data_IF_584725246763
#
_entry.id   IF_584725246763
#
_cell.length_a   1.000
_cell.length_b   1.000
_cell.length_c   1.000
_cell.angle_alpha   90.00
_cell.angle_beta   90.00
_cell.angle_gamma   90.00
#
_symmetry.space_group_name_H-M   'P 1'
#
loop_
_entity.id
_entity.type
_entity.pdbx_description
1 polymer ?
#
# COMPACT_ATOMS: atom_id res chain seq x y z
N UNK A 1 9.06 -33.19 22.27
CA UNK A 1 7.94 -32.42 22.69
C UNK A 1 7.86 -31.03 23.04
N UNK A 2 6.56 -30.60 22.11
CA UNK A 2 6.66 -29.08 21.75
C UNK A 2 6.43 -28.26 22.91
N UNK A 3 7.41 -27.36 22.91
CA UNK A 3 7.29 -26.34 23.75
C UNK A 3 6.24 -26.00 23.86
N UNK A 4 5.10 -25.79 24.79
CA UNK A 4 3.98 -24.88 25.57
C UNK A 4 4.68 -23.68 24.84
N UNK A 5 3.68 -22.82 23.97
CA UNK A 5 3.93 -21.39 23.71
C UNK A 5 3.28 -20.56 24.65
N UNK A 6 3.98 -19.97 25.71
CA UNK A 6 3.59 -19.53 26.75
C UNK A 6 2.24 -18.17 26.39
N UNK A 7 1.57 -18.13 26.86
CA UNK A 7 0.39 -17.44 26.61
C UNK A 7 0.79 -16.07 27.16
N UNK A 8 0.90 -14.86 25.84
CA UNK A 8 0.90 -13.74 26.32
C UNK A 8 0.01 -12.83 27.04
N UNK A 9 0.53 -11.81 27.98
CA UNK A 9 -0.69 -11.15 28.66
C UNK A 9 -1.81 -10.73 27.98
N UNK A 10 -2.89 -10.35 28.57
CA UNK A 10 -3.90 -9.31 28.59
C UNK A 10 -3.02 -8.28 29.12
N UNK A 11 -3.48 -6.88 28.63
CA UNK A 11 -3.60 -5.54 29.54
C UNK A 11 -4.65 -4.93 29.19
N UNK A 12 -5.22 -4.61 30.64
CA UNK A 12 -6.80 -4.30 30.37
C UNK A 12 -6.82 -2.48 30.58
N UNK A 13 -7.53 -2.52 30.14
CA UNK A 13 -7.85 -0.52 30.20
C UNK A 13 -6.71 0.28 30.04
N UNK A 14 -5.11 0.07 29.20
CA UNK A 14 -4.27 1.11 28.82
C UNK A 14 -4.59 2.10 28.19
N UNK A 15 -4.72 3.52 28.35
CA UNK A 15 -4.57 4.12 27.60
C UNK A 15 -3.06 4.45 26.69
N UNK A 16 -3.81 4.74 25.81
CA UNK A 16 -2.64 5.37 24.56
C UNK A 16 -1.98 6.75 24.87
N UNK A 17 -1.04 6.88 25.14
CA UNK A 17 -0.64 8.29 25.53
C UNK A 17 0.47 8.86 24.36
N UNK A 18 1.02 8.38 23.15
CA UNK A 18 1.53 9.52 22.34
C UNK A 18 1.56 8.02 21.36
N UNK A 19 2.60 8.71 19.82
CA UNK A 19 2.36 8.11 18.54
C UNK A 19 4.07 7.86 18.62
N UNK A 20 4.30 6.66 18.14
CA UNK A 20 5.68 6.26 17.74
C UNK A 20 6.24 6.90 15.87
N UNK A 21 7.68 6.35 15.53
CA UNK A 21 7.41 6.14 14.20
C UNK A 21 6.90 4.59 13.74
N UNK A 22 6.81 5.42 11.96
CA UNK A 22 5.81 4.36 11.37
C UNK A 22 4.41 4.19 11.69
N UNK A 23 3.72 4.87 12.27
CA UNK A 23 2.23 5.02 12.20
C UNK A 23 1.36 3.97 13.49
N UNK A 24 2.50 3.86 14.37
CA UNK A 24 2.04 3.13 15.65
C UNK A 24 1.96 3.92 16.85
N UNK A 25 0.91 3.86 17.54
CA UNK A 25 0.85 4.44 19.06
C UNK A 25 1.56 3.69 19.95
N UNK A 26 1.68 4.21 21.16
CA UNK A 26 2.93 3.94 22.61
C UNK A 26 1.61 4.19 23.60
N UNK A 27 1.55 3.44 24.50
CA UNK A 27 1.72 3.37 25.77
C UNK A 27 2.85 2.72 26.84
N UNK A 28 2.42 3.19 28.08
CA UNK A 28 3.34 2.62 28.91
C UNK A 28 2.73 1.81 30.28
N UNK A 29 2.78 0.72 30.50
CA UNK A 29 2.46 -0.24 31.21
C UNK A 29 3.80 -0.54 31.96
N UNK A 30 3.98 -0.20 33.47
CA UNK A 30 4.80 -0.77 34.50
C UNK A 30 6.12 -0.33 33.53
N UNK A 31 6.33 0.38 33.43
CA UNK A 31 7.99 1.57 32.92
C UNK A 31 7.89 0.48 31.52
N UNK A 32 7.27 -0.36 30.84
CA UNK A 32 7.43 -0.60 29.59
C UNK A 32 6.28 0.39 28.33
N UNK A 33 7.29 0.44 27.47
CA UNK A 33 6.44 1.00 26.14
C UNK A 33 6.03 0.02 25.88
N UNK A 34 5.01 -0.23 24.83
CA UNK A 34 3.74 -1.04 24.13
C UNK A 34 3.86 0.23 23.07
N UNK A 35 3.87 -0.65 21.87
CA UNK A 35 3.41 -0.95 20.46
C UNK A 35 2.00 -0.71 20.01
N UNK A 36 1.45 -0.32 19.55
CA UNK A 36 0.21 -0.39 18.72
C UNK A 36 -0.64 -0.19 17.73
N UNK A 37 -0.61 -1.17 16.41
CA UNK A 37 -1.22 -0.20 15.91
C UNK A 37 -2.76 -0.06 15.59
N UNK A 38 -3.13 1.33 15.29
CA UNK A 38 -4.31 1.32 14.49
C UNK A 38 -5.17 2.06 15.96
N UNK A 39 -4.80 2.20 16.66
CA UNK A 39 -5.43 3.07 17.89
C UNK A 39 -4.77 4.59 18.13
N UNK A 40 -5.40 5.77 19.12
CA UNK A 40 -4.99 7.03 18.71
C UNK A 40 -5.18 7.55 20.16
N UNK A 41 -3.85 8.43 20.56
CA UNK A 41 -3.53 9.39 21.81
C UNK A 41 -5.07 9.46 22.56
N UNK A 42 -5.12 8.84 23.96
CA UNK A 42 -6.46 9.23 24.24
C UNK A 42 -7.56 8.41 24.19
N UNK A 43 -7.68 7.05 23.54
CA UNK A 43 -7.81 5.60 23.12
C UNK A 43 -8.26 4.85 24.57
N UNK A 44 -8.46 4.32 25.45
CA UNK A 44 -8.59 3.34 26.70
C UNK A 44 -9.26 2.14 25.86
N UNK A 45 -8.04 1.33 25.61
CA UNK A 45 -7.92 -0.35 25.22
C UNK A 45 -7.59 -1.22 26.10
N UNK A 46 -8.77 -2.68 25.72
CA UNK A 46 -7.23 -3.97 26.46
C UNK A 46 -6.47 -4.28 25.27
N UNK A 47 -5.20 -4.42 25.70
CA UNK A 47 -4.15 -4.78 24.83
C UNK A 47 -3.78 -6.60 24.85
N UNK A 48 -3.77 -7.17 23.86
CA UNK A 48 -3.30 -8.57 23.83
C UNK A 48 -1.44 -8.14 22.96
N UNK A 49 -0.91 -8.66 23.99
CA UNK A 49 0.52 -8.19 23.57
C UNK A 49 1.31 -9.97 22.51
N UNK A 50 1.67 -9.40 21.63
CA UNK A 50 1.91 -10.29 21.01
C UNK A 50 3.14 -10.54 20.91
N UNK A 51 3.97 -9.79 20.96
CA UNK A 51 5.56 -9.75 21.20
C UNK A 51 6.22 -9.20 22.41
N UNK A 52 6.93 -9.48 22.82
CA UNK A 52 7.49 -8.94 24.23
C UNK A 52 9.11 -8.99 24.24
N UNK A 53 9.53 -8.23 24.64
CA UNK A 53 11.50 -7.61 24.45
C UNK A 53 11.22 -7.68 26.05
N UNK A 54 13.07 -7.15 25.79
CA UNK A 54 13.54 -6.64 27.41
C UNK A 54 13.19 -5.04 27.67
N UNK A 55 12.83 -4.28 26.67
CA UNK A 55 12.37 -3.05 26.54
C UNK A 55 11.49 -2.42 26.39
N UNK A 56 10.60 -3.38 25.30
CA UNK A 56 8.98 -2.87 24.59
C UNK A 56 8.32 -4.22 24.40
N UNK A 57 7.52 -3.69 23.97
CA UNK A 57 6.30 -4.86 23.75
C UNK A 57 5.34 -4.44 22.62
N UNK A 58 5.49 -5.79 21.42
CA UNK A 58 4.36 -5.17 20.35
C UNK A 58 3.13 -5.72 20.85
N UNK A 59 2.00 -5.23 20.98
CA UNK A 59 0.37 -5.26 21.44
C UNK A 59 -0.75 -4.86 20.09
N UNK A 60 -1.67 -6.12 20.04
CA UNK A 60 -2.66 -5.20 19.59
C UNK A 60 -4.16 -5.16 20.16
N UNK A 61 -4.96 -3.86 19.99
CA UNK A 61 -5.76 -3.78 20.60
C UNK A 61 -7.04 -5.16 20.75
N UNK A 62 -7.72 -5.44 21.28
CA UNK A 62 -8.63 -6.30 21.38
C UNK A 62 -9.75 -5.75 21.95
N UNK A 63 -10.26 -5.07 22.50
CA UNK A 63 -11.56 -4.31 22.90
C UNK A 63 -11.10 -2.79 23.62
N UNK A 64 -12.04 -1.86 23.23
CA UNK A 64 -12.37 -0.22 22.94
C UNK A 64 -12.95 0.31 24.45
N UNK A 65 -12.64 0.80 24.91
CA UNK A 65 -13.58 1.13 26.36
C UNK A 65 -13.83 2.30 26.26
N UNK A 66 -12.84 2.89 25.77
CA UNK A 66 -13.23 4.59 25.39
C UNK A 66 -12.47 4.83 23.93
N UNK A 67 -12.98 5.58 23.08
CA UNK A 67 -12.64 6.30 22.00
C UNK A 67 -12.17 7.79 22.10
N UNK A 68 -10.47 8.07 21.92
CA UNK A 68 -10.25 9.39 21.87
C UNK A 68 -11.09 10.29 21.05
N UNK A 69 -11.16 11.66 21.24
CA UNK A 69 -12.11 12.64 20.45
C UNK A 69 -10.68 13.18 18.92
N UNK A 70 -9.56 12.87 19.15
CA UNK A 70 -8.68 12.96 17.86
C UNK A 70 -8.66 11.64 17.06
N UNK A 71 -9.76 10.58 17.54
CA UNK A 71 -9.99 9.75 16.20
C UNK A 71 -10.87 10.85 14.98
N UNK A 72 -10.41 10.00 13.46
CA UNK A 72 -11.54 10.32 12.91
C UNK A 72 -11.96 9.16 12.21
N UNK A 73 -13.07 8.44 11.34
CA UNK A 73 -13.90 7.54 10.87
C UNK A 73 -12.43 7.45 9.55
N UNK A 74 -12.11 6.13 9.26
CA UNK A 74 -10.97 5.70 8.00
C UNK A 74 -12.57 5.78 6.54
N UNK A 75 -11.69 6.57 5.72
CA UNK A 75 -12.40 6.63 5.25
C UNK A 75 -12.29 5.36 3.69
N UNK A 76 -11.50 4.55 3.86
CA UNK A 76 -10.87 3.48 3.21
C UNK A 76 -11.54 1.98 3.82
N UNK A 77 -12.51 0.92 3.29
CA UNK A 77 -12.79 0.12 3.91
C UNK A 77 -11.74 -1.03 4.16
N UNK A 78 -10.58 -1.21 3.00
CA UNK A 78 -9.12 -1.98 3.25
C UNK A 78 -8.48 -1.24 5.04
N UNK A 79 -8.54 -0.05 4.98
CA UNK A 79 -7.88 0.33 6.66
C UNK A 79 -7.75 -0.61 7.65
N UNK A 80 -6.31 -1.09 8.18
CA UNK A 80 -6.41 -2.07 8.99
C UNK A 80 -5.70 -3.51 8.69
N UNK A 81 -6.18 -3.63 7.20
CA UNK A 81 -5.97 -4.95 6.43
C UNK A 81 -4.63 -4.62 5.55
N UNK A 82 -5.01 -3.94 4.59
CA UNK A 82 -3.80 -3.61 3.79
C UNK A 82 -2.80 -3.14 3.83
N UNK A 83 -2.84 -2.35 4.81
CA UNK A 83 -1.12 -2.10 5.85
C UNK A 83 -0.40 -0.20 4.56
N UNK A 84 -1.21 -0.24 3.63
CA UNK A 84 -0.49 0.75 3.10
C UNK A 84 -0.42 2.19 3.38
N UNK A 85 -2.27 2.18 4.56
CA UNK A 85 -2.08 3.85 5.20
C UNK A 85 -2.13 3.25 6.93
N UNK A 86 -1.35 4.29 7.90
CA UNK A 86 -1.31 3.74 9.15
C UNK A 86 -2.12 4.68 9.93
N UNK A 87 -2.83 5.96 9.21
CA UNK A 87 -3.18 6.81 10.26
C UNK A 87 -4.72 7.58 10.05
N UNK A 88 -5.25 6.61 8.61
CA UNK A 88 -6.60 6.99 8.63
C UNK A 88 -7.39 7.58 9.69
N UNK A 89 -7.32 6.51 11.12
CA UNK A 89 -7.86 6.96 12.00
C UNK A 89 -7.72 8.10 12.83
N UNK A 90 -6.48 8.89 12.37
CA UNK A 90 -6.35 9.70 13.56
C UNK A 90 -6.42 10.89 12.43
N UNK A 91 -6.97 12.40 13.22
CA UNK A 91 -7.23 13.32 12.66
C UNK A 91 -6.31 13.74 11.77
N UNK A 92 -6.05 14.08 10.66
CA UNK A 92 -5.48 15.29 9.90
C UNK A 92 -4.51 16.51 10.50
N UNK A 93 -5.14 17.08 11.31
CA UNK A 93 -4.11 18.01 11.76
C UNK A 93 -3.43 17.38 13.02
N UNK A 94 -3.98 16.34 13.78
CA UNK A 94 -2.95 15.55 14.51
C UNK A 94 -1.87 14.75 14.05
N UNK A 95 -2.31 14.38 13.17
CA UNK A 95 -1.01 13.27 12.04
C UNK A 95 0.45 14.64 11.53
N UNK A 96 -0.44 15.78 11.83
CA UNK A 96 0.75 17.01 11.21
C UNK A 96 1.36 17.27 12.47
N UNK A 97 0.86 17.76 13.50
CA UNK A 97 1.27 17.64 15.07
C UNK A 97 2.43 16.60 15.73
N UNK A 98 2.09 15.47 15.03
CA UNK A 98 3.03 14.12 15.64
C UNK A 98 4.22 14.02 14.36
N UNK A 99 3.94 14.33 13.63
CA UNK A 99 4.98 13.87 11.94
C UNK A 99 5.98 15.33 12.82
N UNK A 100 5.45 16.37 13.13
CA UNK A 100 6.57 17.77 13.49
C UNK A 100 7.14 17.32 15.01
N UNK A 101 6.59 16.71 15.52
CA UNK A 101 6.83 16.55 17.27
C UNK A 101 7.96 15.06 16.75
N UNK A 102 7.78 14.18 16.03
CA UNK A 102 8.51 13.25 15.40
C UNK A 102 10.04 14.08 15.39
N UNK A 103 10.26 14.79 13.90
CA UNK A 103 11.55 15.30 13.47
C UNK A 103 12.01 16.12 14.79
N UNK A 104 11.31 16.96 15.90
CA UNK A 104 11.68 17.47 16.50
C UNK A 104 12.37 16.37 17.47
N UNK A 105 11.72 15.73 18.35
CA UNK A 105 12.51 14.58 18.97
C UNK A 105 13.71 13.60 18.51
N UNK A 106 13.61 13.63 16.94
CA UNK A 106 14.52 13.05 16.14
C UNK A 106 16.19 13.93 16.33
N UNK A 107 15.76 15.66 16.06
CA UNK A 107 17.06 16.01 16.28
C UNK A 107 17.45 16.62 17.30
N UNK A 108 16.85 16.32 18.41
CA UNK A 108 17.31 17.03 19.51
C UNK A 108 17.19 15.96 20.84
N UNK A 109 16.63 14.86 20.53
CA UNK A 109 17.01 13.67 21.41
C UNK A 109 17.91 12.60 20.79
N UNK A 110 17.94 12.32 19.51
CA UNK A 110 19.03 11.62 19.04
C UNK A 110 20.19 11.88 18.43
N UNK A 111 19.47 13.12 17.30
CA UNK A 111 20.83 14.18 16.45
C UNK A 111 21.59 14.68 17.55
N UNK A 112 21.12 15.52 19.06
CA UNK A 112 21.25 16.47 19.92
C UNK A 112 21.88 17.33 19.40
N UNK A 113 21.22 17.74 18.55
CA UNK A 113 21.21 19.34 17.30
C UNK A 113 20.17 20.18 17.90
N UNK A 114 21.10 21.52 18.50
CA UNK A 114 20.54 22.81 19.08
C UNK A 114 19.79 23.33 17.82
N UNK A 115 18.24 23.44 18.21
CA UNK A 115 17.45 23.99 16.73
C UNK A 115 17.39 25.13 17.06
N UNK A 116 17.19 25.93 15.92
CA UNK A 116 16.37 27.40 16.08
C UNK A 116 15.33 26.75 16.27
N UNK A 117 14.13 28.41 16.29
CA UNK A 117 12.76 28.10 16.41
C UNK A 117 12.35 27.15 14.85
N UNK A 118 11.63 26.07 15.22
CA UNK A 118 11.00 25.38 13.59
C UNK A 118 9.92 25.96 13.82
N UNK A 119 9.69 26.34 11.88
CA UNK A 119 8.67 26.71 11.95
C UNK A 119 7.48 25.64 11.87
N UNK A 120 5.71 25.78 11.55
CA UNK A 120 5.18 24.97 11.65
C UNK A 120 4.93 23.56 10.31
N UNK A 121 4.81 22.83 10.75
CA UNK A 121 4.89 21.67 9.33
C UNK A 121 3.59 22.46 7.96
N UNK A 122 4.02 22.27 7.03
CA UNK A 122 3.49 22.68 6.13
C UNK A 122 2.75 21.35 6.04
N UNK A 123 0.73 21.40 5.80
CA UNK A 123 0.27 20.81 5.65
C UNK A 123 0.03 20.58 4.36
N UNK A 124 -0.47 19.36 3.64
CA UNK A 124 -1.20 19.16 2.03
C UNK A 124 -2.58 19.07 2.46
N UNK A 125 -2.87 20.39 1.21
CA UNK A 125 -4.80 20.68 1.12
C UNK A 125 -5.15 19.59 0.28
N UNK A 126 -4.47 18.45 -0.24
CA UNK A 126 -5.49 17.20 -0.10
C UNK A 126 -4.34 16.15 0.60
N UNK A 127 -5.45 15.36 1.62
CA UNK A 127 -5.51 14.32 2.00
C UNK A 127 -5.86 12.59 1.11
N UNK A 128 -6.45 13.00 0.23
CA UNK A 128 -6.72 11.74 -0.81
C UNK A 128 -5.85 12.16 -1.90
N UNK A 129 -5.72 11.17 -3.36
CA UNK A 129 -5.35 11.63 -4.68
C UNK A 129 -4.04 12.11 -4.02
N UNK A 130 -2.86 11.68 -3.82
CA UNK A 130 -2.18 12.37 -3.57
C UNK A 130 -0.75 11.68 -3.94
N UNK A 131 -0.88 10.53 -4.55
CA UNK A 131 0.46 9.84 -4.81
C UNK A 131 0.19 9.90 -6.41
N UNK A 132 1.02 9.76 -7.16
CA UNK A 132 1.73 10.14 -8.69
C UNK A 132 1.60 8.44 -8.87
N UNK A 133 2.00 7.54 -7.96
CA UNK A 133 2.39 6.19 -8.76
C UNK A 133 1.64 5.16 -7.51
N UNK A 134 1.06 4.05 -8.23
CA UNK A 134 1.11 2.58 -6.87
C UNK A 134 1.45 1.56 -8.04
N UNK A 135 1.69 0.24 -7.47
CA UNK A 135 2.20 -0.87 -7.63
C UNK A 135 1.76 -1.65 -7.06
N UNK A 136 0.19 -2.88 -7.96
CA UNK A 136 -0.23 -2.86 -7.67
C UNK A 136 0.19 -4.85 -8.12
N UNK A 137 0.07 -6.29 -7.51
CA UNK A 137 0.44 -7.12 -7.55
C UNK A 137 -0.62 -8.44 -8.25
N UNK A 138 -0.55 -8.87 -9.18
CA UNK A 138 -1.30 -9.81 -9.05
C UNK A 138 -1.06 -11.11 -8.54
N UNK A 139 -1.91 -12.06 -7.93
CA UNK A 139 -1.40 -13.47 -7.15
C UNK A 139 -2.33 -14.09 -7.44
N UNK A 140 -2.44 -15.81 -7.57
CA UNK A 140 -3.16 -16.49 -6.95
C UNK A 140 -3.45 -17.03 -5.46
N UNK A 141 -2.79 -16.13 -5.01
CA UNK A 141 -3.32 -16.25 -3.56
C UNK A 141 -3.78 -15.36 -2.63
N UNK A 142 -4.86 -15.21 -2.59
CA UNK A 142 -5.50 -13.86 -1.95
C UNK A 142 -5.87 -13.71 -0.72
N UNK A 143 -5.90 -12.92 0.07
CA UNK A 143 -6.29 -12.81 1.59
C UNK A 143 -7.14 -12.85 1.39
N UNK A 144 -7.78 -13.70 2.82
CA UNK A 144 -9.36 -13.86 3.38
C UNK A 144 -9.28 -12.47 4.00
N UNK A 145 -10.19 -11.74 4.43
CA UNK A 145 -10.70 -10.83 5.45
C UNK A 145 -11.25 -11.66 6.46
N UNK A 146 -11.44 -11.74 7.61
CA UNK A 146 -12.19 -12.10 9.05
C UNK A 146 -13.57 -12.35 8.45
N UNK A 147 -14.35 -11.31 8.04
CA UNK A 147 -15.07 -11.54 7.80
C UNK A 147 -15.88 -12.21 6.90
N UNK A 148 -14.91 -12.56 5.65
CA UNK A 148 -15.20 -13.25 4.48
C UNK A 148 -14.57 -14.93 4.85
N UNK A 149 -13.63 -15.26 6.21
CA UNK A 149 -13.55 -16.19 6.86
C UNK A 149 -15.12 -16.82 7.79
N UNK A 150 -15.46 -15.75 8.34
CA UNK A 150 -16.67 -16.43 8.82
C UNK A 150 -17.98 -16.43 8.28
N UNK A 151 -18.08 -16.01 7.67
CA UNK A 151 -18.77 -16.22 6.25
C UNK A 151 -19.48 -17.55 5.88
N UNK A 152 -18.35 -18.29 5.79
CA UNK A 152 -17.69 -19.28 4.84
C UNK A 152 -18.02 -19.56 3.62
N UNK A 153 -17.13 -18.07 2.77
CA UNK A 153 -17.39 -18.02 1.91
C UNK A 153 -16.39 -19.00 0.75
N UNK A 154 -17.61 -19.64 0.04
CA UNK A 154 -16.68 -20.43 -0.82
C UNK A 154 -16.37 -19.23 -2.54
N UNK A 155 -14.72 -20.04 -2.35
CA UNK A 155 -13.94 -18.93 -3.69
C UNK A 155 -13.78 -20.23 -4.15
N UNK A 156 -14.55 -19.75 -5.40
CA UNK A 156 -14.26 -20.08 -6.99
C UNK A 156 -13.06 -19.73 -7.35
N UNK A 157 -12.81 -18.65 -6.97
CA UNK A 157 -11.88 -17.98 -7.45
C UNK A 157 -10.52 -17.10 -6.96
N UNK A 158 -9.38 -17.79 -6.34
CA UNK A 158 -8.15 -17.12 -5.57
C UNK A 158 -7.46 -16.58 -5.55
N UNK A 159 -7.83 -15.89 -7.09
CA UNK A 159 -6.98 -14.95 -8.03
C UNK A 159 -7.73 -13.28 -7.39
N UNK A 160 -6.12 -12.61 -7.06
CA UNK A 160 -6.57 -11.13 -6.22
C UNK A 160 -5.09 -10.23 -7.26
N UNK A 161 -5.90 -9.20 -7.22
CA UNK A 161 -5.35 -7.75 -7.66
C UNK A 161 -5.08 -6.78 -6.48
N UNK A 162 -4.14 -6.20 -6.32
CA UNK A 162 -4.25 -5.39 -5.05
C UNK A 162 -2.51 -5.41 -4.26
N UNK A 163 -2.30 -4.91 -3.04
CA UNK A 163 -1.54 -5.21 -1.88
C UNK A 163 -0.78 -6.36 -1.43
N UNK A 164 -0.14 -6.72 -1.13
CA UNK A 164 0.60 -7.94 0.05
C UNK A 164 0.11 -7.19 0.71
N UNK A 165 -0.19 -8.32 2.03
CA UNK A 165 -0.39 -8.05 3.55
C UNK A 165 0.91 -8.26 4.14
N UNK A 166 1.28 -7.42 4.96
CA UNK A 166 2.15 -6.79 6.02
C UNK A 166 1.94 -8.22 7.14
N UNK A 167 3.31 -9.48 6.34
CA UNK A 167 3.92 -10.44 7.41
C UNK A 167 3.48 -11.57 6.14
N UNK A 168 2.41 -11.45 5.02
CA UNK A 168 2.09 -12.46 4.64
C UNK A 168 2.75 -11.80 2.72
N UNK A 169 3.73 -12.82 2.91
CA UNK A 169 4.91 -12.16 1.56
C UNK A 169 3.84 -12.58 0.41
N UNK A 170 3.09 -13.69 -0.10
CA UNK A 170 2.70 -14.15 -1.19
C UNK A 170 0.96 -13.86 -0.71
N UNK A 171 0.50 -13.29 0.33
CA UNK A 171 -0.70 -13.09 -0.03
C UNK A 171 -0.91 -11.68 -0.31
N UNK A 172 -2.24 -11.88 -0.92
CA UNK A 172 -2.72 -10.18 -2.00
C UNK A 172 -4.28 -9.82 -1.10
N UNK A 173 -4.16 -8.68 -1.03
CA UNK A 173 -5.36 -8.30 -0.57
C UNK A 173 -6.02 -7.99 -1.76
N UNK A 174 -7.69 -8.53 -2.11
CA UNK A 174 -7.96 -7.74 -3.51
C UNK A 174 -8.53 -6.11 -3.13
N UNK A 175 -8.31 -5.58 -3.98
CA UNK A 175 -8.59 -4.30 -3.91
C UNK A 175 -9.22 -3.72 -4.74
N UNK A 176 -10.75 -3.56 -4.49
CA UNK A 176 -12.06 -2.70 -5.76
C UNK A 176 -11.43 -0.85 -5.30
N UNK A 177 -11.02 -0.21 -4.50
CA UNK A 177 -10.57 1.09 -4.40
C UNK A 177 -9.37 1.62 -3.89
N UNK A 178 -8.63 2.26 -4.28
CA UNK A 178 -7.74 3.05 -3.09
C UNK A 178 -7.95 4.36 -4.01
N UNK A 179 -7.98 5.09 -2.67
CA UNK A 179 -8.09 6.59 -2.43
C UNK A 179 -6.76 7.43 -2.57
N UNK A 180 -5.35 7.07 -2.79
CA UNK A 180 -4.58 7.14 -2.76
C UNK A 180 -3.72 8.06 -4.04
N UNK A 181 -4.63 7.37 -4.97
CA UNK A 181 -4.51 8.03 -6.45
C UNK A 181 -5.77 8.25 -6.96
N UNK A 182 -5.91 9.14 -8.05
CA UNK A 182 -6.73 9.45 -8.94
C UNK A 182 -7.94 8.14 -9.63
N UNK A 183 -9.38 8.45 -9.66
CA UNK A 183 -9.78 6.96 -9.83
C UNK A 183 -10.07 5.97 -11.21
N UNK A 184 -9.33 6.57 -12.11
CA UNK A 184 -8.56 6.18 -13.14
C UNK A 184 -7.44 4.74 -13.09
N UNK A 185 -7.17 5.39 -12.18
CA UNK A 185 -6.22 4.23 -11.42
C UNK A 185 -6.61 2.63 -10.84
N UNK A 186 -8.13 3.17 -10.47
CA UNK A 186 -8.99 2.07 -9.86
C UNK A 186 -9.55 1.19 -10.80
N UNK A 187 -10.27 1.88 -12.18
CA UNK A 187 -10.92 1.54 -13.22
C UNK A 187 -10.16 0.76 -14.12
N UNK A 188 -9.02 0.99 -14.58
CA UNK A 188 -7.73 0.49 -15.07
C UNK A 188 -7.49 -1.14 -14.23
N UNK A 189 -7.03 -0.84 -13.01
CA UNK A 189 -7.18 -2.27 -11.98
C UNK A 189 -7.75 -2.85 -12.17
N UNK A 190 -9.27 -2.60 -12.07
CA UNK A 190 -10.45 -3.47 -12.09
C UNK A 190 -10.67 -4.21 -13.19
N UNK A 191 -10.50 -3.21 -14.17
CA UNK A 191 -10.59 -3.42 -15.71
C UNK A 191 -10.11 -4.62 -15.74
N UNK A 192 -8.88 -4.75 -15.77
CA UNK A 192 -7.73 -5.63 -15.96
C UNK A 192 -8.00 -6.92 -14.91
N UNK A 193 -8.15 -6.69 -14.27
CA UNK A 193 -8.47 -8.11 -13.23
C UNK A 193 -9.87 -8.64 -14.16
N UNK A 194 -11.06 -7.80 -14.18
CA UNK A 194 -11.90 -8.38 -14.60
C UNK A 194 -12.28 -9.04 -15.97
N UNK A 195 -11.08 -8.80 -17.09
CA UNK A 195 -10.69 -9.22 -18.27
C UNK A 195 -10.04 -10.64 -18.17
N UNK A 196 -8.97 -10.59 -17.60
CA UNK A 196 -8.29 -11.13 -17.09
C UNK A 196 -9.24 -12.88 -16.33
N UNK A 197 -10.31 -12.55 -15.39
CA UNK A 197 -11.19 -13.46 -14.94
C UNK A 197 -11.51 -14.09 -16.30
N UNK A 198 -12.25 -13.04 -17.19
CA UNK A 198 -13.43 -13.63 -18.31
C UNK A 198 -12.72 -14.23 -19.50
N UNK A 199 -11.15 -14.32 -19.56
CA UNK A 199 -10.66 -15.10 -20.11
C UNK A 199 -9.74 -15.63 -19.81
N UNK A 200 -10.02 -16.16 -18.30
CA UNK A 200 -9.44 -17.28 -17.87
C UNK A 200 -7.93 -16.95 -17.31
N UNK A 201 -7.26 -15.87 -17.83
CA UNK A 201 -5.47 -15.54 -17.75
C UNK A 201 -5.41 -16.06 -15.88
N UNK A 202 -3.96 -16.80 -16.47
CA UNK A 202 -3.30 -16.98 -14.64
C UNK A 202 -2.66 -15.51 -13.83
N UNK A 203 -2.83 -15.75 -12.68
CA UNK A 203 -2.14 -15.01 -11.71
C UNK A 203 -1.09 -15.74 -11.12
N UNK A 204 0.59 -14.92 -11.14
CA UNK A 204 1.14 -15.14 -10.49
C UNK A 204 1.18 -16.13 -9.26
N UNK A 205 1.77 -17.48 -9.12
CA UNK A 205 1.83 -17.76 -7.92
C UNK A 205 3.81 -17.70 -7.32
N UNK A 206 3.57 -17.04 -6.40
CA UNK A 206 5.21 -16.79 -6.11
C UNK A 206 5.89 -17.80 -5.63
N UNK A 207 5.63 -18.56 -5.42
CA UNK A 207 5.64 -20.17 -4.53
C UNK A 207 6.33 -21.10 -5.55
N UNK A 208 5.47 -21.36 -6.45
CA UNK A 208 5.53 -22.12 -8.12
C UNK A 208 6.23 -21.39 -8.58
N UNK A 209 6.34 -19.94 -8.64
CA UNK A 209 7.06 -19.12 -9.71
C UNK A 209 6.05 -19.41 -11.05
N UNK A 210 5.08 -19.52 -11.16
CA UNK A 210 3.76 -20.02 -11.81
C UNK A 210 2.97 -18.49 -12.54
N UNK A 211 2.15 -18.56 -13.90
CA UNK A 211 1.20 -17.39 -14.33
C UNK A 211 1.77 -16.26 -14.86
N UNK A 212 0.66 -16.05 -15.72
CA UNK A 212 0.83 -15.14 -16.95
C UNK A 212 1.10 -13.56 -16.03
N UNK A 213 0.33 -13.08 -15.44
CA UNK A 213 0.17 -11.77 -14.76
C UNK A 213 0.83 -11.59 -13.64
N UNK A 214 1.74 -10.83 -13.32
CA UNK A 214 2.71 -10.56 -12.24
C UNK A 214 2.66 -9.07 -11.36
N UNK A 215 2.85 -7.80 -11.95
CA UNK A 215 2.36 -6.48 -11.52
C UNK A 215 1.91 -6.12 -12.38
N UNK A 216 1.44 -5.02 -11.87
CA UNK A 216 0.96 -3.38 -13.04
C UNK A 216 0.79 -2.38 -11.99
N UNK A 217 1.80 -1.26 -12.34
CA UNK A 217 2.17 -0.06 -11.75
C UNK A 217 1.99 0.75 -12.64
N UNK A 218 0.71 1.60 -12.33
CA UNK A 218 0.34 2.53 -12.97
C UNK A 218 0.75 4.64 -12.14
N UNK A 219 1.26 4.89 -12.92
CA UNK A 219 1.69 6.36 -12.99
C UNK A 219 1.33 7.54 -13.63
N UNK A 220 0.71 8.59 -12.87
CA UNK A 220 -0.10 9.79 -13.24
C UNK A 220 1.16 10.97 -13.26
N UNK A 221 1.34 12.52 -14.73
CA UNK A 221 1.32 13.61 -13.91
C UNK A 221 0.25 14.22 -14.19
N UNK A 222 0.21 14.91 -13.39
CA UNK A 222 -0.63 15.95 -13.53
C UNK A 222 -0.76 17.26 -13.65
N UNK A 223 -1.24 18.58 -14.16
CA UNK A 223 -1.23 19.77 -14.46
C UNK A 223 -1.27 20.21 -13.08
N UNK A 224 -0.48 21.43 -12.57
CA UNK A 224 0.16 22.01 -11.73
C UNK A 224 -0.89 22.89 -10.84
N UNK A 225 -1.74 23.50 -11.77
CA UNK A 225 -2.96 24.23 -11.65
C UNK A 225 -4.56 23.62 -11.41
N UNK A 226 -4.56 22.79 -12.57
CA UNK A 226 -6.16 22.41 -12.04
C UNK A 226 -6.11 20.65 -11.97
N UNK A 227 -4.80 20.22 -11.43
CA UNK A 227 -4.28 18.57 -11.55
C UNK A 227 -5.34 17.63 -12.47
N UNK A 228 -5.81 17.94 -13.30
CA UNK A 228 -5.89 17.24 -14.97
C UNK A 228 -4.87 16.42 -14.89
N UNK A 229 -4.85 15.37 -15.44
CA UNK A 229 -3.81 14.40 -15.65
C UNK A 229 -3.60 14.35 -17.06
N UNK A 230 -2.21 14.62 -17.51
CA UNK A 230 -1.32 15.01 -18.68
C UNK A 230 -0.82 13.76 -19.16
N UNK A 231 -0.27 12.63 -18.12
CA UNK A 231 0.04 11.98 -18.30
C UNK A 231 0.14 10.85 -17.56
N UNK A 232 -0.27 9.91 -18.18
CA UNK A 232 -0.89 8.49 -17.69
C UNK A 232 -0.12 7.28 -18.46
N UNK A 233 0.79 6.55 -16.92
CA UNK A 233 1.74 5.28 -17.96
C UNK A 233 1.23 4.12 -17.20
N UNK A 234 0.87 3.08 -17.81
CA UNK A 234 0.91 1.54 -17.27
C UNK A 234 2.26 0.76 -17.03
N UNK A 235 2.56 -0.26 -16.89
CA UNK A 235 3.52 -1.02 -16.65
C UNK A 235 3.36 -2.30 -16.59
N UNK A 236 2.66 -3.22 -17.06
CA UNK A 236 2.48 -4.55 -17.19
C UNK A 236 3.84 -4.97 -17.51
N UNK A 237 3.71 -6.32 -15.67
CA UNK A 237 4.79 -7.73 -16.25
C UNK A 237 3.94 -8.68 -16.13
N UNK A 238 4.70 -9.26 -16.74
CA UNK A 238 4.37 -10.24 -17.19
C UNK A 238 5.61 -11.78 -17.17
N UNK A 239 5.04 -12.82 -16.77
CA UNK A 239 5.67 -14.38 -16.99
C UNK A 239 5.49 -14.81 -18.31
N UNK A 240 5.88 -14.86 -19.43
CA UNK A 240 6.03 -15.51 -20.57
C UNK A 240 6.38 -17.11 -21.29
N UNK A 241 5.84 -18.20 -21.01
CA UNK A 241 6.62 -19.23 -21.40
C UNK A 241 6.07 -19.92 -22.37
N UNK A 242 5.57 -19.62 -22.99
CA UNK A 242 4.87 -20.23 -24.75
C UNK A 242 4.22 -19.24 -25.03
N UNK A 243 3.59 -19.22 -26.68
CA UNK A 243 3.03 -18.82 -27.15
C UNK A 243 1.76 -18.24 -27.20
N UNK A 244 1.03 -19.27 -26.41
CA UNK A 244 -0.28 -18.75 -25.95
C UNK A 244 -0.21 -17.93 -24.40
N UNK A 245 0.67 -18.02 -23.70
CA UNK A 245 1.10 -16.70 -22.97
C UNK A 245 1.12 -15.25 -23.46
N UNK A 246 2.02 -15.60 -24.51
CA UNK A 246 2.33 -14.50 -25.61
C UNK A 246 1.46 -13.98 -25.81
N UNK A 247 0.39 -14.91 -26.76
CA UNK A 247 -0.97 -14.10 -27.43
C UNK A 247 -1.86 -13.35 -26.17
N UNK A 248 -1.79 -14.13 -25.10
CA UNK A 248 -2.78 -13.67 -24.29
C UNK A 248 -2.45 -12.05 -23.47
N UNK A 249 -0.83 -12.08 -23.53
CA UNK A 249 -0.45 -11.19 -23.36
C UNK A 249 -0.76 -9.82 -24.34
N UNK A 250 -0.69 -9.93 -25.19
CA UNK A 250 -0.84 -9.01 -26.75
C UNK A 250 -2.63 -8.75 -26.63
N UNK A 251 -3.35 -9.95 -26.10
CA UNK A 251 -4.52 -9.56 -26.29
C UNK A 251 -4.91 -8.67 -25.19
N UNK A 252 -4.54 -8.88 -24.16
CA UNK A 252 -4.34 -7.48 -23.13
C UNK A 252 -4.21 -6.22 -23.03
N UNK A 253 -2.57 -6.23 -23.45
CA UNK A 253 -2.39 -4.64 -23.98
C UNK A 253 -3.12 -4.02 -24.96
N UNK A 254 -3.74 -4.98 -26.04
CA UNK A 254 -4.68 -4.49 -27.06
C UNK A 254 -5.81 -3.97 -26.30
N UNK A 255 -6.61 -4.68 -25.57
CA UNK A 255 -7.77 -4.24 -24.58
C UNK A 255 -7.62 -3.46 -23.36
N UNK A 256 -6.41 -3.18 -22.99
CA UNK A 256 -5.86 -1.50 -22.39
C UNK A 256 -6.00 -0.65 -22.90
N UNK A 257 -5.29 -0.75 -24.33
CA UNK A 257 -5.07 0.25 -25.18
C UNK A 257 -6.26 0.66 -25.71
N UNK A 258 -7.25 -0.28 -25.84
CA UNK A 258 -8.40 0.10 -26.59
C UNK A 258 -10.02 0.71 -25.57
N UNK A 259 -9.93 0.36 -24.85
CA UNK A 259 -10.71 0.60 -23.67
C UNK A 259 -10.37 1.99 -22.51
N UNK A 260 -8.61 2.31 -22.48
CA UNK A 260 -8.52 3.45 -21.72
C UNK A 260 -7.51 4.25 -22.57
N UNK A 261 -8.11 5.12 -23.99
CA UNK A 261 -7.18 6.19 -24.84
C UNK A 261 -6.63 7.24 -23.75
N UNK A 262 -6.97 7.35 -23.00
CA UNK A 262 -6.56 8.34 -21.95
C UNK A 262 -4.91 7.41 -21.31
N UNK A 263 -4.27 6.56 -21.80
CA UNK A 263 -3.20 5.71 -21.09
C UNK A 263 -2.24 6.23 -21.96
N UNK A 264 -1.26 7.42 -22.30
CA UNK A 264 0.01 7.70 -22.68
C UNK A 264 0.91 7.15 -22.88
N UNK A 265 1.01 6.42 -22.02
CA UNK A 265 1.95 5.63 -22.33
C UNK A 265 1.58 3.99 -21.75
N UNK A 266 1.91 2.97 -22.62
CA UNK A 266 1.28 1.74 -22.07
C UNK A 266 2.48 0.58 -22.29
N UNK A 267 2.93 0.01 -21.28
CA UNK A 267 4.63 -0.42 -21.54
C UNK A 267 4.22 -2.02 -20.87
N UNK A 268 4.90 -3.00 -21.34
CA UNK A 268 5.26 -4.07 -20.21
C UNK A 268 7.05 -4.58 -20.67
N UNK A 269 6.92 -5.29 -19.78
CA UNK A 269 8.08 -6.52 -19.28
C UNK A 269 7.55 -7.69 -18.99
N UNK A 270 8.44 -8.60 -19.91
CA UNK A 270 8.68 -9.96 -19.52
C UNK A 270 9.57 -10.91 -18.60
N UNK A 271 9.07 -10.58 -17.43
CA UNK A 271 9.92 -11.30 -16.26
C UNK A 271 9.84 -12.48 -15.82
N UNK A 272 10.91 -13.37 -16.62
CA UNK A 272 10.79 -14.71 -15.82
C UNK A 272 11.71 -15.36 -14.63
N UNK A 273 12.21 -13.80 -14.00
CA UNK A 273 13.03 -14.06 -13.60
C UNK A 273 12.14 -14.77 -11.76
N UNK A 274 12.94 -15.27 -11.30
CA UNK A 274 12.13 -15.87 -9.72
C UNK A 274 11.85 -14.12 -8.37
N UNK A 275 12.69 -13.03 -9.02
CA UNK A 275 12.12 -11.33 -8.68
C UNK A 275 11.34 -10.67 -9.20
N UNK A 276 11.02 -9.63 -8.90
CA UNK A 276 9.95 -8.80 -9.42
C UNK A 276 11.31 -7.13 -9.53
N UNK A 277 12.32 -7.29 -9.43
CA UNK A 277 12.99 -6.49 -10.57
C UNK A 277 13.01 -6.41 -12.14
N UNK A 278 13.22 -5.57 -12.30
CA UNK A 278 12.92 -5.14 -13.90
C UNK A 278 13.95 -4.74 -14.37
N UNK A 279 14.92 -3.44 -13.49
CA UNK A 279 15.58 -2.70 -13.97
C UNK A 279 17.05 -3.58 -15.33
N UNK A 280 16.89 -4.88 -15.05
CA UNK A 280 17.94 -5.42 -15.89
C UNK A 280 17.39 -5.89 -17.24
N UNK A 281 15.78 -5.91 -17.48
CA UNK A 281 14.87 -6.54 -18.16
C UNK A 281 15.08 -5.79 -19.13
N UNK A 282 14.30 -5.81 -20.66
CA UNK A 282 13.67 -5.05 -21.72
C UNK A 282 12.73 -4.69 -21.64
N UNK A 283 12.68 -2.76 -21.83
CA UNK A 283 11.32 -2.43 -21.37
C UNK A 283 10.77 -2.42 -23.13
N UNK A 284 9.60 -2.96 -23.04
CA UNK A 284 8.42 -2.70 -24.19
C UNK A 284 7.88 -1.72 -24.23
N UNK A 285 7.38 -0.91 -25.81
CA UNK A 285 6.36 0.53 -25.23
C UNK A 285 5.58 -0.32 -26.50
N UNK A 286 4.09 -0.47 -25.67
CA UNK A 286 3.16 -1.26 -26.85
C UNK A 286 2.09 0.40 -27.32
N UNK A 287 2.15 1.58 -26.39
CA UNK A 287 1.48 2.75 -27.05
C UNK A 287 2.04 3.91 -26.29
N UNK A 288 2.57 4.49 -27.29
CA UNK A 288 2.98 6.14 -26.54
C UNK A 288 4.82 6.23 -26.74
N UNK A 289 5.27 6.91 -25.37
CA UNK A 289 6.33 6.94 -25.28
C UNK A 289 7.04 5.77 -24.01
N UNK A 290 8.08 5.52 -23.71
CA UNK A 290 8.71 5.42 -23.09
C UNK A 290 8.67 5.85 -21.08
N UNK A 291 7.87 7.13 -21.65
CA UNK A 291 7.97 8.33 -20.57
C UNK A 291 6.76 8.77 -20.35
N UNK A 292 6.41 9.58 -19.43
CA UNK A 292 5.27 10.41 -19.18
C UNK A 292 6.03 12.25 -18.78
N UNK A 293 5.69 13.46 -19.28
CA UNK A 293 6.02 14.19 -18.69
C UNK A 293 5.14 15.14 -17.45
N UNK A 294 6.20 15.66 -16.81
CA UNK A 294 5.90 15.94 -15.37
C UNK A 294 6.41 17.53 -15.28
N UNK A 295 5.40 18.38 -15.41
CA UNK A 295 5.91 19.67 -15.15
C UNK A 295 5.94 20.39 -13.24
N UNK A 296 6.51 20.80 -12.95
CA UNK A 296 6.48 21.22 -11.33
C UNK A 296 7.70 22.33 -11.69
N UNK A 297 7.06 23.46 -10.99
CA UNK A 297 7.50 25.03 -10.85
C UNK A 297 8.25 25.30 -12.06
N UNK A 298 7.35 25.40 -12.90
CA UNK A 298 7.91 26.07 -13.98
C UNK A 298 9.15 24.87 -14.83
N UNK A 299 9.57 23.46 -14.46
CA UNK A 299 10.22 22.55 -14.77
C UNK A 299 10.01 21.47 -15.84
N UNK A 300 10.48 20.99 -16.63
CA UNK A 300 9.59 19.73 -17.61
C UNK A 300 10.75 18.87 -16.75
N UNK A 301 10.03 17.84 -16.31
CA UNK A 301 10.75 16.23 -16.41
C UNK A 301 10.12 14.97 -17.08
N UNK A 302 10.99 14.60 -17.58
CA UNK A 302 10.59 13.28 -18.41
C UNK A 302 10.65 11.59 -17.64
N UNK A 303 9.93 11.59 -17.02
CA UNK A 303 9.74 10.45 -16.03
C UNK A 303 9.59 8.76 -16.52
N UNK A 304 10.72 8.16 -16.72
CA UNK A 304 10.56 7.04 -17.10
C UNK A 304 10.28 5.66 -16.26
N UNK A 305 10.15 4.77 -16.88
CA UNK A 305 9.96 3.49 -16.54
C UNK A 305 11.64 3.10 -15.81
N UNK A 306 12.70 3.60 -15.55
CA UNK A 306 13.86 3.54 -15.74
C UNK A 306 13.86 3.57 -14.14
N UNK A 307 14.57 1.98 -13.46
CA UNK A 307 14.88 1.96 -11.89
C UNK A 307 16.44 2.48 -12.04
N UNK A 308 16.36 3.89 -11.49
CA UNK A 308 17.76 5.01 -11.39
C UNK A 308 18.73 4.40 -10.99
N UNK A 309 19.60 4.47 -12.09
CA UNK A 309 20.97 4.33 -11.03
C UNK A 309 21.18 6.25 -10.63
#
# INVERSE_FOLDING_TARGET
>A
MARKKKELPLLEQVTITDVAAEGKALARVNDMVIFVPYVVPGDVVDLQVKRKKHSYAEAVAVNFHEYSPLRSEPFCKHFGVCGGCKWQCLKYEEQLRYKQKQVTDNLTRIGKVELPEISPILGSEFTENYRNKLEFTFSNKRWLTQEEVERDFQYDQMNAVGFHIPGAFDKVLAIDRCYLMDDICNRIRNGVRDYAYEHGYTFFNLRTQEGLLRNMMIRIAEDEDDRSIKGLMVVMQFKVIDSTEEMQMMQLLKYMSDTWPEITSLIYVVNNKCNDTIGDLPIHVFKGDDHIIEEMEGRVFHVYKRNGK
#
